data_IF_228391311729
#
_entry.id   IF_228391311729
#
_cell.length_a   1.000
_cell.length_b   1.000
_cell.length_c   1.000
_cell.angle_alpha   90.00
_cell.angle_beta   90.00
_cell.angle_gamma   90.00
#
_symmetry.space_group_name_H-M   'P 1'
#
loop_
_entity.id
_entity.type
_entity.pdbx_description
1 polymer ?
#
# COMPACT_ATOMS: atom_id res chain seq x y z
N UNK A 1 -49.59 10.38 18.32
CA UNK A 1 -47.83 10.24 18.40
C UNK A 1 -47.66 8.83 19.55
N UNK A 2 -46.80 8.18 18.77
CA UNK A 2 -46.41 6.78 19.44
C UNK A 2 -45.42 6.89 20.92
N UNK A 3 -45.83 6.49 21.94
CA UNK A 3 -45.72 6.02 23.19
C UNK A 3 -43.79 6.08 23.58
N UNK A 4 -43.35 5.18 21.94
CA UNK A 4 -41.85 5.04 22.38
C UNK A 4 -40.97 6.50 22.24
N UNK A 5 -41.61 7.53 21.57
CA UNK A 5 -40.81 9.03 21.40
C UNK A 5 -41.23 9.27 22.69
N UNK A 6 -41.94 9.20 23.81
CA UNK A 6 -42.06 9.47 25.46
C UNK A 6 -41.41 8.62 26.09
N UNK A 7 -41.08 7.84 25.94
CA UNK A 7 -39.94 6.57 27.00
C UNK A 7 -38.50 7.33 26.67
N UNK A 8 -37.99 7.80 25.61
CA UNK A 8 -36.55 8.62 25.51
C UNK A 8 -36.12 9.67 26.33
N UNK A 9 -37.52 10.68 26.44
CA UNK A 9 -37.54 11.97 26.68
C UNK A 9 -37.68 12.06 28.43
N UNK A 10 -37.90 10.86 28.82
CA UNK A 10 -37.69 10.26 30.37
C UNK A 10 -37.11 9.57 31.03
N UNK A 11 -36.39 9.34 30.52
CA UNK A 11 -35.00 8.25 31.29
C UNK A 11 -34.07 9.11 31.63
N UNK A 12 -33.87 10.01 31.43
CA UNK A 12 -33.00 11.02 32.31
C UNK A 12 -33.13 10.34 33.94
N UNK A 13 -32.00 10.13 34.59
CA UNK A 13 -32.29 10.24 35.80
C UNK A 13 -30.83 11.44 36.43
N UNK A 14 -31.22 12.28 36.39
CA UNK A 14 -31.22 13.46 37.06
C UNK A 14 -31.20 13.32 38.64
N UNK A 15 -30.02 12.77 39.57
CA UNK A 15 -29.57 13.94 40.26
C UNK A 15 -29.23 13.59 41.51
N UNK A 16 -28.41 14.20 42.92
CA UNK A 16 -27.67 15.13 42.94
C UNK A 16 -27.26 14.89 44.58
N UNK A 17 -26.11 15.56 44.85
CA UNK A 17 -26.02 17.22 45.00
C UNK A 17 -24.05 17.50 45.26
N UNK A 18 -24.47 18.75 44.83
CA UNK A 18 -23.35 20.06 44.79
C UNK A 18 -22.67 20.14 46.16
N UNK A 19 -20.96 20.32 45.74
CA UNK A 19 -20.61 21.06 47.44
C UNK A 19 -18.92 22.20 45.74
N UNK A 20 -19.79 23.01 46.24
CA UNK A 20 -18.88 24.22 45.76
C UNK A 20 -18.94 25.25 47.17
N UNK A 21 -17.60 25.82 47.47
CA UNK A 21 -16.56 26.97 47.02
C UNK A 21 -15.13 26.49 46.58
N UNK A 22 -14.02 27.15 46.29
CA UNK A 22 -13.70 28.58 45.89
C UNK A 22 -13.07 29.18 45.14
N UNK A 23 -13.25 30.11 44.14
CA UNK A 23 -12.25 30.64 43.19
C UNK A 23 -10.43 30.82 44.00
N UNK A 24 -9.79 30.19 43.18
CA UNK A 24 -8.47 31.36 42.66
C UNK A 24 -8.14 30.97 41.84
N UNK A 25 -8.71 32.20 40.42
CA UNK A 25 -7.53 32.77 39.91
C UNK A 25 -5.91 32.50 39.90
N UNK A 26 -5.63 31.37 38.65
CA UNK A 26 -4.05 31.22 38.70
C UNK A 26 -3.86 31.47 37.40
N UNK A 27 -3.38 31.98 36.38
CA UNK A 27 -2.83 32.41 34.88
C UNK A 27 -1.42 31.24 35.17
N UNK A 28 -1.95 30.10 34.46
CA UNK A 28 -0.59 30.13 33.75
C UNK A 28 -0.81 28.84 32.53
N UNK A 29 -0.25 29.36 31.69
CA UNK A 29 0.24 27.98 30.25
C UNK A 29 -0.90 27.11 29.70
N UNK A 30 -1.77 27.39 28.70
CA UNK A 30 -1.90 26.50 27.35
C UNK A 30 -0.75 25.54 27.91
N UNK A 31 -0.46 24.14 28.14
CA UNK A 31 0.64 23.09 27.20
C UNK A 31 -0.07 22.84 26.42
N UNK A 32 0.71 23.31 25.00
CA UNK A 32 0.74 22.59 23.77
C UNK A 32 0.28 21.15 24.22
N UNK A 33 -0.90 20.66 23.77
CA UNK A 33 -1.05 19.18 23.50
C UNK A 33 0.35 18.98 22.34
N UNK A 34 1.48 18.24 23.08
CA UNK A 34 2.45 17.71 21.78
C UNK A 34 1.09 16.71 21.26
N UNK A 35 1.02 16.70 19.60
CA UNK A 35 0.56 15.73 18.84
C UNK A 35 1.77 14.61 19.35
N UNK A 36 1.24 13.32 19.50
CA UNK A 36 1.46 12.28 20.37
C UNK A 36 0.70 11.08 19.31
N UNK A 37 1.82 10.44 18.57
CA UNK A 37 1.35 8.69 18.16
C UNK A 37 0.07 8.62 16.92
N UNK A 38 0.73 8.76 15.85
CA UNK A 38 -0.24 8.58 14.32
C UNK A 38 -0.48 7.11 14.73
N UNK A 39 -1.93 7.46 14.74
CA UNK A 39 -3.24 6.34 15.10
C UNK A 39 -2.40 5.08 14.24
N UNK A 40 -2.33 4.30 15.03
CA UNK A 40 -2.47 2.95 13.82
C UNK A 40 -3.66 2.38 13.61
N UNK A 41 -4.09 2.17 12.26
CA UNK A 41 -5.26 1.84 11.63
C UNK A 41 -5.11 0.61 10.99
N UNK A 42 -5.56 -0.62 11.84
CA UNK A 42 -5.35 -2.28 11.08
C UNK A 42 -6.45 -1.83 9.86
N UNK A 43 -6.00 -2.51 8.98
CA UNK A 43 -6.73 -2.91 7.21
C UNK A 43 -7.18 -4.08 7.53
N UNK A 44 -8.42 -4.25 6.52
CA UNK A 44 -9.24 -5.17 6.56
C UNK A 44 -9.02 -6.31 5.75
N UNK A 45 -8.76 -7.64 5.96
CA UNK A 45 -7.90 -8.75 5.18
C UNK A 45 -8.54 -8.57 3.46
N UNK A 46 -9.46 -7.80 3.53
CA UNK A 46 -10.18 -7.85 1.96
C UNK A 46 -9.09 -6.41 1.35
N UNK A 47 -8.49 -5.92 1.72
CA UNK A 47 -7.26 -5.12 1.23
C UNK A 47 -6.00 -5.67 1.16
N UNK A 48 -5.82 -6.29 1.69
CA UNK A 48 -4.11 -6.80 1.94
C UNK A 48 -4.24 -7.50 2.81
N UNK A 49 -3.54 -8.95 2.58
CA UNK A 49 -3.53 -10.05 3.26
C UNK A 49 -2.95 -9.63 5.43
N UNK A 50 -3.79 -10.30 6.19
CA UNK A 50 -3.69 -10.34 7.60
C UNK A 50 -1.65 -10.92 7.83
N UNK A 51 -1.64 -9.76 8.74
CA UNK A 51 -0.55 -10.63 9.71
C UNK A 51 -0.57 -10.73 10.78
N UNK A 52 0.10 -11.63 11.79
CA UNK A 52 -0.34 -12.22 12.46
C UNK A 52 -0.50 -11.14 14.01
N UNK A 53 0.34 -9.43 13.69
CA UNK A 53 -0.23 -8.41 14.36
C UNK A 53 -1.23 -7.61 14.12
N UNK A 54 -1.96 -8.03 13.05
CA UNK A 54 -2.85 -7.15 12.39
C UNK A 54 -4.41 -8.25 13.16
N UNK A 55 -3.98 -9.58 13.18
CA UNK A 55 -5.31 -10.57 13.64
C UNK A 55 -6.15 -10.24 15.18
N UNK A 56 -5.02 -9.32 16.09
CA UNK A 56 -5.88 -8.95 17.27
C UNK A 56 -5.28 -7.60 18.02
N UNK A 57 -6.30 -6.82 18.77
CA UNK A 57 -5.71 -5.55 19.11
C UNK A 57 -5.41 -5.56 20.24
N UNK A 58 -4.71 -6.89 20.98
CA UNK A 58 -3.94 -6.79 22.04
C UNK A 58 -2.97 -5.48 22.27
N UNK A 59 -2.80 -5.21 23.52
CA UNK A 59 -2.01 -4.39 23.77
C UNK A 59 -0.23 -4.48 23.62
N UNK A 60 0.01 -5.59 23.39
CA UNK A 60 1.51 -6.48 22.89
C UNK A 60 1.20 -6.30 22.07
N UNK A 61 0.44 -6.79 20.72
CA UNK A 61 0.19 -6.33 19.23
C UNK A 61 0.71 -4.91 18.73
N UNK A 62 -0.51 -4.31 19.70
CA UNK A 62 0.11 -2.57 19.95
C UNK A 62 1.72 -2.15 20.44
N UNK A 63 2.05 -2.95 21.05
CA UNK A 63 3.41 -2.23 21.43
C UNK A 63 4.41 -2.76 19.89
N UNK A 64 4.27 -4.22 19.94
CA UNK A 64 5.36 -4.78 18.47
C UNK A 64 5.39 -4.25 17.53
N UNK A 65 3.71 -3.76 16.91
CA UNK A 65 3.50 -3.07 15.88
C UNK A 65 4.05 -1.69 15.80
N UNK A 66 4.08 -0.45 17.05
CA UNK A 66 4.80 0.54 17.04
C UNK A 66 6.36 0.30 17.06
N UNK A 67 6.76 -1.05 17.59
CA UNK A 67 8.49 -1.17 17.03
C UNK A 67 8.87 -1.25 16.05
N UNK A 68 7.89 -1.87 15.04
CA UNK A 68 7.87 -2.42 13.79
C UNK A 68 7.71 -1.11 12.68
N UNK A 69 7.33 -0.31 13.16
CA UNK A 69 7.01 0.73 12.51
C UNK A 69 7.74 1.92 12.80
N UNK A 70 8.86 1.65 13.59
CA UNK A 70 10.04 2.43 13.92
C UNK A 70 11.71 1.86 13.10
N UNK A 71 11.26 0.54 12.41
CA UNK A 71 12.09 -0.50 11.90
C UNK A 71 12.55 0.80 10.56
N UNK A 72 14.21 0.79 10.84
CA UNK A 72 14.78 1.50 9.70
C UNK A 72 15.43 0.22 9.30
N UNK A 73 14.83 0.29 7.92
CA UNK A 73 15.31 -0.54 6.73
C UNK A 73 16.21 -0.21 5.39
N UNK A 74 17.01 -0.87 5.60
CA UNK A 74 18.06 -0.26 4.02
C UNK A 74 17.15 -0.40 3.16
N UNK A 75 17.15 0.55 1.40
CA UNK A 75 16.89 0.59 0.26
C UNK A 75 17.17 -0.82 -0.40
N UNK A 76 18.36 -1.84 -0.36
CA UNK A 76 18.74 -3.20 -0.34
C UNK A 76 17.84 -4.42 0.43
N UNK A 77 17.68 -4.26 1.64
CA UNK A 77 16.68 -4.73 2.13
C UNK A 77 14.96 -4.51 2.16
N UNK A 78 14.47 -3.80 1.74
CA UNK A 78 13.55 -3.12 1.60
C UNK A 78 13.20 -3.66 -0.16
N UNK A 79 13.68 -3.78 -1.48
CA UNK A 79 13.59 -4.43 -2.66
C UNK A 79 13.12 -5.93 -2.05
N UNK A 80 14.42 -6.56 -1.12
CA UNK A 80 14.35 -7.47 -1.11
C UNK A 80 12.86 -8.29 -0.37
N UNK A 81 12.36 -7.60 0.52
CA UNK A 81 11.31 -8.07 1.24
C UNK A 81 10.07 -7.53 0.39
N UNK A 82 10.03 -6.80 -0.51
CA UNK A 82 9.11 -6.11 -1.72
C UNK A 82 8.84 -7.50 -2.27
N UNK A 83 10.30 -8.11 -2.78
CA UNK A 83 10.21 -8.65 -4.05
C UNK A 83 9.51 -10.37 -3.51
N UNK A 84 9.65 -10.68 -1.85
CA UNK A 84 9.29 -11.77 -1.75
C UNK A 84 8.52 -12.22 -1.26
N UNK A 85 7.25 -10.21 -0.96
CA UNK A 85 5.94 -9.88 -0.93
C UNK A 85 5.85 -10.48 -2.35
N UNK A 86 5.89 -9.84 -3.18
CA UNK A 86 5.25 -10.02 -4.68
C UNK A 86 5.19 -11.74 -5.09
N UNK A 87 6.56 -12.50 -4.46
CA UNK A 87 6.58 -13.74 -4.53
C UNK A 87 5.15 -14.79 -4.00
N UNK A 88 5.41 -13.95 -2.31
CA UNK A 88 4.12 -14.73 -1.70
C UNK A 88 2.87 -14.62 -2.43
N UNK A 89 2.33 -13.17 -2.63
CA UNK A 89 1.35 -13.04 -3.36
C UNK A 89 0.81 -14.23 -4.94
N UNK A 90 1.97 -13.77 -5.84
CA UNK A 90 1.81 -14.64 -6.71
C UNK A 90 1.37 -16.21 -6.43
N UNK A 91 2.55 -16.71 -5.37
CA UNK A 91 1.94 -17.95 -5.28
C UNK A 91 0.56 -18.61 -4.93
N UNK A 92 0.05 -17.62 -4.57
CA UNK A 92 -1.63 -17.83 -3.86
C UNK A 92 -2.56 -17.31 -5.23
N UNK A 93 -2.16 -17.17 -6.32
CA UNK A 93 -2.82 -16.76 -7.51
C UNK A 93 -2.97 -18.01 -8.12
N UNK A 94 -4.10 -18.53 -8.63
CA UNK A 94 -4.51 -19.52 -9.38
C UNK A 94 -4.97 -19.24 -11.00
N UNK A 95 -5.07 -20.08 -12.06
CA UNK A 95 -5.73 -19.80 -13.35
C UNK A 95 -7.49 -19.25 -12.92
N UNK A 96 -7.74 -19.56 -12.00
CA UNK A 96 -9.39 -19.62 -12.00
C UNK A 96 -10.07 -18.20 -10.95
N UNK A 97 -8.72 -17.52 -10.63
CA UNK A 97 -8.62 -16.27 -10.25
C UNK A 97 -8.77 -15.13 -11.34
N UNK A 98 -7.74 -15.86 -12.45
CA UNK A 98 -6.89 -14.66 -13.62
C UNK A 98 -8.47 -14.79 -14.86
N UNK A 99 -9.30 -15.90 -14.59
CA UNK A 99 -10.34 -16.41 -15.56
C UNK A 99 -11.35 -15.57 -14.87
N UNK A 100 -11.57 -15.14 -13.98
CA UNK A 100 -13.21 -14.56 -13.11
C UNK A 100 -12.78 -13.09 -13.62
N UNK A 101 -11.61 -12.41 -14.16
CA UNK A 101 -10.77 -10.68 -14.00
C UNK A 101 -11.06 -10.18 -15.23
N UNK A 102 -11.93 -9.16 -15.32
CA UNK A 102 -12.80 -8.54 -16.47
C UNK A 102 -12.46 -7.24 -15.91
N UNK A 103 -11.41 -6.34 -15.30
CA UNK A 103 -11.32 -4.91 -14.99
C UNK A 103 -12.40 -4.65 -13.90
N UNK A 104 -13.08 -5.47 -13.38
CA UNK A 104 -14.59 -4.65 -12.28
C UNK A 104 -14.45 -6.28 -11.61
N UNK A 105 -14.76 -7.40 -11.91
CA UNK A 105 -14.81 -8.67 -11.02
C UNK A 105 -13.34 -9.17 -10.92
N UNK A 106 -12.91 -9.30 -9.28
CA UNK A 106 -11.63 -9.42 -8.71
C UNK A 106 -11.60 -10.32 -7.51
N UNK A 107 -10.83 -11.74 -7.60
CA UNK A 107 -11.19 -12.00 -6.31
C UNK A 107 -10.13 -11.51 -5.18
N UNK A 108 -10.29 -12.20 -3.86
CA UNK A 108 -9.40 -11.43 -3.11
C UNK A 108 -8.11 -11.20 -3.43
N UNK A 109 -7.13 -12.72 -4.19
CA UNK A 109 -5.90 -12.66 -4.21
C UNK A 109 -5.87 -11.84 -5.31
N UNK A 110 -6.19 -11.47 -6.50
CA UNK A 110 -6.28 -10.21 -7.45
C UNK A 110 -5.89 -9.13 -6.78
N UNK A 111 -7.44 -8.91 -6.19
CA UNK A 111 -7.13 -7.72 -4.84
C UNK A 111 -6.22 -7.45 -4.19
N UNK A 112 -5.85 -8.25 -3.46
CA UNK A 112 -4.20 -8.21 -2.86
C UNK A 112 -3.03 -7.69 -4.02
N UNK A 113 -3.11 -8.42 -4.84
CA UNK A 113 -1.93 -7.98 -6.12
C UNK A 113 -2.12 -6.37 -6.40
N UNK A 114 -3.19 -5.76 -7.04
CA UNK A 114 -3.78 -4.48 -6.68
C UNK A 114 -3.18 -3.31 -6.35
N UNK A 115 -3.76 -3.79 -4.79
CA UNK A 115 -3.22 -2.47 -3.37
C UNK A 115 -2.32 -2.74 -3.17
N UNK A 116 -1.58 -3.82 -3.33
CA UNK A 116 0.00 -4.20 -2.34
C UNK A 116 0.88 -3.19 -3.70
N UNK A 117 0.31 -3.65 -5.16
CA UNK A 117 1.44 -2.59 -6.22
C UNK A 117 0.73 -0.85 -6.06
N UNK A 118 -0.40 -0.23 -5.82
CA UNK A 118 -0.66 0.17 -5.80
C UNK A 118 -0.14 1.31 -4.46
N UNK A 119 0.05 0.41 -2.92
CA UNK A 119 0.51 0.85 -2.02
C UNK A 119 2.10 0.97 -2.29
N UNK A 120 2.19 0.46 -2.67
CA UNK A 120 4.43 -0.20 -2.66
C UNK A 120 4.69 1.31 -3.84
N UNK A 121 3.45 1.61 -5.35
CA UNK A 121 4.12 2.68 -5.80
C UNK A 121 3.82 4.21 -5.67
N UNK A 122 3.00 4.29 -4.49
CA UNK A 122 2.81 5.80 -3.57
C UNK A 122 3.40 5.54 -2.84
N UNK A 123 4.17 4.56 -1.99
CA UNK A 123 5.38 3.94 -0.88
C UNK A 123 6.62 5.24 -1.55
N UNK A 124 7.25 4.34 -2.55
CA UNK A 124 8.26 4.62 -3.67
C UNK A 124 8.33 6.22 -4.18
N UNK A 125 7.32 7.04 -4.49
CA UNK A 125 7.23 8.36 -4.65
C UNK A 125 7.61 9.04 -3.85
N UNK A 126 7.91 8.69 -2.50
CA UNK A 126 8.46 9.14 -1.25
C UNK A 126 9.94 9.54 -0.88
N UNK A 127 10.79 8.71 -1.63
CA UNK A 127 11.81 8.08 -1.86
C UNK A 127 12.94 9.15 -2.67
N UNK A 128 13.84 9.45 -2.47
CA UNK A 128 15.05 10.41 -3.10
C UNK A 128 14.94 9.83 -3.98
N UNK A 129 15.70 9.36 -5.32
CA UNK A 129 15.87 9.85 -6.46
C UNK A 129 17.58 8.43 -6.36
N UNK A 130 18.37 8.66 -5.38
CA UNK A 130 19.82 8.20 -5.16
C UNK A 130 19.32 7.03 -4.28
N UNK A 131 17.90 6.76 -4.27
CA UNK A 131 17.37 5.81 -2.99
C UNK A 131 16.53 4.65 -4.12
N UNK A 132 15.91 5.62 -4.63
CA UNK A 132 15.28 4.58 -5.80
C UNK A 132 16.52 4.03 -6.35
N UNK A 133 17.13 4.68 -7.37
CA UNK A 133 18.23 4.06 -7.88
C UNK A 133 18.97 2.55 -7.15
N UNK A 134 19.46 2.74 -6.18
CA UNK A 134 19.82 1.40 -4.94
C UNK A 134 18.52 0.69 -5.04
N UNK A 135 17.31 0.76 -4.83
CA UNK A 135 16.52 -0.50 -4.90
C UNK A 135 16.04 -0.82 -6.21
N UNK A 136 16.58 -0.30 -7.81
CA UNK A 136 16.20 -0.62 -8.76
C UNK A 136 17.05 -0.96 -9.49
N UNK A 137 18.61 -0.86 -8.86
CA UNK A 137 19.96 -2.20 -9.28
C UNK A 137 19.82 -3.67 -8.13
N UNK A 138 19.12 -3.33 -7.09
CA UNK A 138 18.67 -4.76 -6.13
C UNK A 138 17.56 -5.44 -6.75
N UNK A 139 16.36 -4.91 -7.68
CA UNK A 139 14.64 -5.41 -8.10
C UNK A 139 15.84 -6.09 -9.40
N UNK A 140 16.53 -5.11 -10.46
CA UNK A 140 17.28 -6.08 -11.17
C UNK A 140 18.15 -7.42 -11.41
N UNK A 141 18.80 -7.44 -10.29
CA UNK A 141 19.62 -8.52 -9.63
C UNK A 141 18.32 -9.87 -9.73
N UNK A 142 17.35 -9.33 -8.78
CA UNK A 142 16.23 -10.16 -8.54
C UNK A 142 15.52 -10.32 -9.82
N UNK A 143 15.55 -9.80 -10.90
CA UNK A 143 14.56 -10.19 -11.89
C UNK A 143 13.11 -9.51 -11.61
N UNK A 144 12.90 -8.34 -10.60
CA UNK A 144 12.03 -8.22 -10.12
C UNK A 144 11.19 -7.17 -10.91
N UNK A 145 10.83 -7.15 -12.18
CA UNK A 145 10.13 -6.13 -13.10
C UNK A 145 9.20 -5.47 -12.68
N UNK A 146 8.08 -6.14 -12.22
CA UNK A 146 7.23 -5.57 -11.42
C UNK A 146 7.73 -4.19 -10.56
N UNK A 147 8.61 -4.68 -9.57
CA UNK A 147 9.52 -2.74 -8.88
C UNK A 147 9.86 -2.53 -9.66
N UNK A 148 10.94 -2.48 -10.36
CA UNK A 148 11.64 -1.86 -11.82
C UNK A 148 10.41 -0.69 -11.97
N UNK A 149 9.26 -1.21 -12.86
CA UNK A 149 8.24 -0.23 -13.48
C UNK A 149 7.54 0.70 -12.48
N UNK A 150 7.38 -0.07 -10.86
CA UNK A 150 7.15 0.97 -9.74
C UNK A 150 8.53 2.38 -9.57
N UNK A 151 9.56 2.03 -9.77
CA UNK A 151 10.23 2.64 -8.77
C UNK A 151 10.78 3.59 -10.68
N UNK A 152 10.67 2.84 -11.97
CA UNK A 152 10.65 4.01 -12.89
C UNK A 152 9.47 4.38 -12.97
N UNK A 153 8.23 4.73 -12.77
CA UNK A 153 7.54 5.38 -12.43
C UNK A 153 7.90 6.73 -11.38
N UNK A 154 8.07 6.42 -10.35
CA UNK A 154 8.41 6.71 -9.05
C UNK A 154 9.98 7.59 -9.35
N UNK A 155 10.82 7.42 -10.06
CA UNK A 155 11.77 8.19 -10.36
C UNK A 155 11.38 9.65 -11.65
N UNK A 156 10.62 9.39 -12.81
CA UNK A 156 10.21 10.15 -13.25
C UNK A 156 9.15 11.46 -12.75
N UNK A 157 8.77 11.25 -11.60
CA UNK A 157 8.23 12.63 -10.93
C UNK A 157 9.04 13.19 -10.14
N UNK A 158 9.91 13.09 -10.43
CA UNK A 158 11.66 13.66 -9.66
C UNK A 158 12.56 14.51 -10.49
N UNK A 159 13.41 15.20 -10.40
CA UNK A 159 13.58 16.58 -11.45
C UNK A 159 15.03 15.66 -12.02
N UNK A 160 14.93 15.91 -12.81
CA UNK A 160 15.94 14.65 -14.02
C UNK A 160 17.22 15.67 -14.74
N UNK A 161 18.37 15.48 -14.74
CA UNK A 161 19.26 15.64 -15.31
C UNK A 161 20.15 14.43 -16.36
N UNK A 162 20.77 15.08 -17.05
CA UNK A 162 21.06 13.94 -18.16
C UNK A 162 21.84 13.17 -18.20
N UNK A 163 21.85 13.10 -17.18
CA UNK A 163 22.35 11.33 -16.63
C UNK A 163 21.55 10.58 -15.62
N UNK A 164 20.32 10.93 -14.89
CA UNK A 164 19.40 10.52 -14.44
C UNK A 164 17.98 10.36 -15.71
N UNK A 165 18.10 10.86 -16.44
CA UNK A 165 17.47 10.64 -18.08
C UNK A 165 17.65 9.22 -18.71
N UNK A 166 19.04 9.10 -18.79
CA UNK A 166 19.95 8.05 -19.64
C UNK A 166 19.69 7.05 -18.51
N UNK A 167 19.99 6.49 -16.68
CA UNK A 167 19.65 5.79 -16.32
C UNK A 167 18.24 5.47 -16.26
N UNK A 168 17.07 6.46 -16.28
CA UNK A 168 15.59 5.93 -16.93
C UNK A 168 15.51 5.42 -17.48
N UNK A 169 15.76 5.57 -18.83
CA UNK A 169 15.82 4.74 -20.54
C UNK A 169 16.63 3.55 -20.45
N UNK A 170 17.63 3.81 -19.60
CA UNK A 170 18.34 1.89 -19.36
C UNK A 170 17.02 1.58 -18.46
N UNK A 171 16.19 2.01 -17.59
CA UNK A 171 15.37 0.82 -17.08
C UNK A 171 13.51 0.69 -18.28
N UNK A 172 13.38 1.61 -18.68
CA UNK A 172 12.53 1.25 -19.19
C UNK A 172 12.69 0.50 -21.20
N UNK A 173 13.93 0.58 -21.39
CA UNK A 173 14.57 -0.39 -22.52
C UNK A 173 14.72 -2.07 -21.46
N UNK A 174 14.90 -1.71 -20.58
CA UNK A 174 15.14 -3.27 -19.44
C UNK A 174 13.44 -3.56 -19.64
N UNK A 175 12.71 -2.54 -19.37
CA UNK A 175 11.06 -3.19 -19.11
C UNK A 175 10.24 -3.72 -20.03
N UNK A 176 11.34 -3.52 -21.10
CA UNK A 176 10.79 -4.16 -22.74
C UNK A 176 11.44 -5.52 -23.17
N UNK A 177 12.05 -5.91 -22.76
CA UNK A 177 13.24 -6.66 -23.11
C UNK A 177 13.16 -8.15 -21.88
N UNK A 178 12.46 -7.59 -21.02
CA UNK A 178 12.43 -9.40 -19.90
C UNK A 178 11.59 -10.60 -20.48
N UNK A 179 12.44 -11.51 -20.60
CA UNK A 179 11.95 -12.64 -20.72
C UNK A 179 11.50 -13.36 -19.80
N UNK A 180 11.84 -13.86 -18.30
CA UNK A 180 11.86 -14.35 -17.66
C UNK A 180 12.10 -13.75 -15.83
N UNK A 181 11.07 -13.63 -14.73
CA UNK A 181 11.25 -12.84 -13.43
C UNK A 181 9.70 -12.76 -13.70
N UNK A 182 9.51 -11.67 -12.39
CA UNK A 182 8.43 -11.14 -12.10
C UNK A 182 8.10 -10.57 -12.61
N UNK A 183 6.76 -10.11 -13.83
CA UNK A 183 6.58 -9.35 -14.69
C UNK A 183 5.48 -8.08 -14.12
N UNK A 184 5.52 -6.91 -14.56
CA UNK A 184 4.71 -6.30 -14.12
C UNK A 184 3.15 -6.43 -13.70
N UNK A 185 2.94 -6.54 -12.73
CA UNK A 185 0.98 -7.10 -12.63
C UNK A 185 0.37 -6.38 -13.06
N UNK A 186 0.41 -5.29 -13.43
CA UNK A 186 -0.68 -4.21 -13.95
C UNK A 186 -0.59 -4.76 -15.79
N UNK A 187 0.39 -5.02 -16.25
CA UNK A 187 0.58 -5.73 -18.01
C UNK A 187 0.08 -6.98 -18.08
N UNK A 188 0.25 -8.18 -17.38
CA UNK A 188 -0.32 -9.04 -16.62
C UNK A 188 -2.02 -9.07 -16.59
N UNK A 189 -2.10 -8.10 -16.00
CA UNK A 189 -3.87 -7.96 -15.64
C UNK A 189 -4.73 -7.46 -16.66
N UNK A 190 -4.27 -6.60 -17.33
CA UNK A 190 -4.78 -5.61 -18.21
C UNK A 190 -5.00 -6.81 -19.27
N UNK A 191 -3.72 -7.20 -20.13
CA UNK A 191 -3.50 -8.84 -20.96
C UNK A 191 -4.50 -9.77 -20.49
N UNK A 192 -4.95 -10.03 -19.27
CA UNK A 192 -6.21 -10.75 -18.68
C UNK A 192 -7.59 -10.32 -18.89
N UNK A 193 -7.38 -8.97 -18.32
CA UNK A 193 -8.81 -8.63 -18.70
C UNK A 193 -9.18 -8.33 -20.32
N UNK A 194 -8.22 -7.78 -21.13
CA UNK A 194 -8.45 -8.02 -22.66
C UNK A 194 -8.68 -8.87 -23.52
N UNK A 195 -8.22 -10.30 -22.53
CA UNK A 195 -8.76 -11.52 -23.22
C UNK A 195 -9.92 -12.00 -22.89
N UNK A 196 -10.50 -11.98 -21.25
CA UNK A 196 -11.46 -12.58 -20.81
C UNK A 196 -12.49 -11.49 -21.62
N UNK A 197 -12.72 -9.97 -21.95
CA UNK A 197 -13.50 -9.08 -22.74
C UNK A 197 -13.83 -10.00 -23.97
N UNK A 198 -13.11 -10.95 -24.97
CA UNK A 198 -12.89 -11.38 -26.48
C UNK A 198 -12.63 -12.88 -26.18
N UNK A 199 -13.75 -13.47 -25.15
CA UNK A 199 -13.71 -15.22 -25.04
C UNK A 199 -13.90 -15.74 -26.23
N UNK A 200 -14.11 -15.48 -27.27
CA UNK A 200 -14.51 -16.51 -28.36
C UNK A 200 -13.29 -15.95 -29.44
N UNK A 201 -12.55 -15.16 -29.04
CA UNK A 201 -10.89 -14.95 -30.07
C UNK A 201 -10.53 -15.91 -29.61
N UNK A 202 -9.67 -16.60 -30.90
CA UNK A 202 -8.77 -17.88 -30.69
C UNK A 202 -7.42 -17.25 -30.08
N UNK A 203 -7.36 -15.97 -30.75
CA UNK A 203 -5.99 -15.22 -30.49
C UNK A 203 -6.37 -14.36 -28.85
N UNK A 204 -7.32 -14.38 -28.49
CA UNK A 204 -7.37 -13.97 -27.02
C UNK A 204 -7.22 -15.05 -26.11
N UNK A 205 -8.10 -16.63 -26.86
CA UNK A 205 -7.33 -17.60 -25.90
C UNK A 205 -6.37 -18.41 -25.44
N UNK A 206 -5.07 -17.81 -27.08
CA UNK A 206 -4.20 -18.11 -26.87
C UNK A 206 -3.03 -17.16 -25.94
N UNK A 207 -3.26 -15.87 -26.08
CA UNK A 207 -2.92 -15.13 -24.80
C UNK A 207 -3.08 -15.21 -23.39
N UNK A 208 -4.28 -15.46 -23.06
CA UNK A 208 -4.35 -15.83 -21.96
C UNK A 208 -3.73 -17.31 -21.07
N UNK A 209 -3.43 -18.48 -22.14
CA UNK A 209 -2.64 -19.54 -22.00
C UNK A 209 -0.98 -18.93 -21.70
N UNK A 210 -0.80 -17.74 -22.66
CA UNK A 210 0.75 -17.43 -22.30
C UNK A 210 0.54 -16.54 -20.97
N UNK A 211 -0.34 -16.01 -20.67
CA UNK A 211 -0.64 -15.14 -19.16
C UNK A 211 -0.39 -16.31 -18.18
N UNK A 212 -1.21 -17.77 -18.17
CA UNK A 212 -1.09 -18.76 -17.35
C UNK A 212 0.02 -18.63 -17.23
N UNK A 213 1.00 -19.15 -18.66
CA UNK A 213 2.45 -19.90 -18.41
C UNK A 213 3.58 -19.07 -17.25
N UNK A 214 3.00 -17.63 -17.90
CA UNK A 214 4.33 -16.62 -17.05
C UNK A 214 3.73 -16.79 -15.49
N UNK A 215 2.77 -17.13 -15.42
CA UNK A 215 2.12 -16.94 -14.02
C UNK A 215 3.08 -18.33 -13.05
N UNK A 216 2.97 -19.32 -13.51
CA UNK A 216 3.29 -20.30 -13.78
C UNK A 216 5.26 -20.27 -13.28
N UNK A 217 5.29 -19.37 -13.94
CA UNK A 217 7.00 -19.62 -14.63
C UNK A 217 7.17 -18.09 -13.05
N UNK A 218 6.69 -17.33 -12.91
CA UNK A 218 6.88 -16.34 -11.53
C UNK A 218 6.57 -17.44 -10.51
N UNK A 219 5.86 -18.37 -10.58
CA UNK A 219 5.40 -19.31 -8.99
C UNK A 219 6.81 -20.14 -8.26
N UNK A 220 7.12 -20.57 -9.59
CA UNK A 220 8.38 -20.99 -9.37
C UNK A 220 9.96 -20.30 -9.13
N UNK A 221 10.21 -19.18 -9.00
CA UNK A 221 11.11 -18.45 -8.43
C UNK A 221 10.84 -18.40 -6.93
N UNK A 222 11.97 -18.92 -6.77
CA UNK A 222 12.68 -19.07 -5.16
C UNK A 222 13.31 -18.09 -4.70
N UNK A 223 13.56 -17.23 -3.48
CA UNK A 223 13.40 -16.30 -2.75
C UNK A 223 14.80 -16.86 -1.36
N UNK A 224 15.78 -16.41 -1.23
CA UNK A 224 16.89 -16.48 -0.23
C UNK A 224 16.88 -15.66 0.83
N UNK A 225 15.52 -14.90 0.22
CA UNK A 225 15.94 -13.77 2.03
C UNK A 225 14.42 -14.40 2.66
N UNK A 226 15.24 -14.60 3.72
CA UNK A 226 13.75 -15.18 4.95
C UNK A 226 12.98 -14.06 5.20
N UNK A 227 11.78 -13.94 4.26
CA UNK A 227 10.72 -13.31 5.07
C UNK A 227 10.16 -13.56 5.98
N UNK A 228 10.54 -12.78 7.71
CA UNK A 228 9.92 -12.80 8.57
C UNK A 228 8.63 -11.90 8.83
N UNK A 229 7.88 -12.52 9.29
CA UNK A 229 6.80 -11.78 10.06
C UNK A 229 6.31 -10.52 10.24
N UNK A 230 7.61 -9.75 11.01
CA UNK A 230 7.75 -8.44 11.21
C UNK A 230 7.71 -7.72 9.68
N UNK A 231 8.82 -8.43 8.71
CA UNK A 231 9.20 -7.92 7.45
C UNK A 231 7.44 -7.81 6.94
N UNK A 232 6.39 -8.58 6.43
CA UNK A 232 5.48 -9.03 5.90
C UNK A 232 4.67 -7.30 6.87
N UNK A 233 4.41 -7.29 7.91
CA UNK A 233 3.93 -6.43 8.64
C UNK A 233 4.43 -5.06 8.81
N UNK A 234 5.43 -4.82 8.78
CA UNK A 234 5.82 -3.83 8.01
C UNK A 234 5.88 -3.21 6.83
N UNK A 235 6.14 -3.99 5.49
CA UNK A 235 5.97 -3.47 4.18
C UNK A 235 4.34 -3.30 4.08
N UNK A 236 3.60 -4.41 4.82
CA UNK A 236 1.71 -4.26 4.33
C UNK A 236 1.37 -2.56 5.11
N UNK A 237 1.70 -2.71 6.24
CA UNK A 237 1.43 -1.04 7.10
C UNK A 237 1.97 0.01 6.12
N UNK A 238 3.40 -0.22 5.40
CA UNK A 238 3.31 1.20 4.60
C UNK A 238 2.30 1.00 3.66
N UNK A 239 2.53 -0.07 2.90
CA UNK A 239 1.28 -0.09 1.73
C UNK A 239 0.27 0.70 1.84
N UNK A 240 -0.48 0.12 3.60
CA UNK A 240 -1.82 0.37 3.70
C UNK A 240 -1.99 1.91 3.97
N UNK A 241 -1.23 2.29 4.30
CA UNK A 241 -0.38 4.15 4.90
C UNK A 241 -0.73 4.90 3.78
N UNK A 242 0.11 3.65 2.45
CA UNK A 242 -0.21 4.69 1.55
C UNK A 242 -1.17 4.49 0.21
N UNK A 243 -2.18 3.62 0.29
CA UNK A 243 -3.28 3.60 -0.70
C UNK A 243 -3.99 4.92 -0.69
N UNK A 244 -4.46 5.12 0.49
CA UNK A 244 -5.50 6.18 0.69
C UNK A 244 -5.10 7.64 0.20
N UNK A 245 -3.84 7.63 -0.77
CA UNK A 245 -3.53 8.50 -1.29
C UNK A 245 -3.69 10.38 -0.61
N UNK A 246 -3.63 10.06 0.97
CA UNK A 246 -3.95 11.15 1.83
C UNK A 246 -3.16 11.09 2.84
N UNK A 247 -1.43 11.76 2.23
CA UNK A 247 -0.90 12.01 3.61
C UNK A 247 -1.36 13.69 3.97
N UNK A 248 -1.33 13.62 5.34
CA UNK A 248 -1.70 14.84 5.94
C UNK A 248 -1.44 16.43 5.26
N UNK A 249 -0.14 16.14 4.86
CA UNK A 249 0.77 17.49 3.96
C UNK A 249 0.01 17.60 2.50
N UNK A 250 -0.72 16.79 1.85
CA UNK A 250 -1.40 17.00 0.80
C UNK A 250 -2.63 17.79 1.45
N UNK A 251 -3.21 17.35 2.15
CA UNK A 251 -4.75 18.29 3.03
C UNK A 251 -4.05 19.28 3.38
N UNK A 252 -2.52 20.14 4.13
CA UNK A 252 -2.20 21.18 4.32
C UNK A 252 -2.32 22.27 3.02
N UNK A 253 -1.09 21.89 2.01
CA UNK A 253 -1.45 22.30 1.04
C UNK A 253 -2.59 22.54 0.13
N UNK A 254 -3.34 21.55 0.62
CA UNK A 254 -5.26 22.11 -0.23
C UNK A 254 -5.58 23.22 0.76
N UNK A 255 -5.57 22.93 1.95
CA UNK A 255 -6.16 23.93 2.81
C UNK A 255 -5.53 25.21 2.85
N UNK A 256 -4.42 25.44 2.48
CA UNK A 256 -3.64 26.86 2.61
C UNK A 256 -3.86 26.86 1.59
N UNK A 257 -3.92 26.70 -0.22
CA UNK A 257 -4.50 27.22 -1.10
C UNK A 257 -5.81 27.29 -1.21
N UNK A 258 -6.71 27.09 -0.54
CA UNK A 258 -8.16 27.23 -0.46
C UNK A 258 -8.27 28.70 0.11
N UNK A 259 -7.22 28.79 1.38
CA UNK A 259 -7.36 29.87 2.19
C UNK A 259 -7.09 31.13 1.60
N UNK A 260 -6.44 31.55 0.40
CA UNK A 260 -5.64 32.16 -0.33
C UNK A 260 -6.04 32.96 -1.52
N UNK A 261 -7.60 31.98 -1.61
CA UNK A 261 -8.65 32.70 -2.36
C UNK A 261 -10.10 32.73 -2.24
N UNK A 262 -9.78 32.85 -1.04
CA UNK A 262 -11.06 33.56 0.03
C UNK A 262 -11.03 35.09 0.45
N UNK A 263 -9.82 35.79 -0.20
CA UNK A 263 -9.83 37.39 -0.33
C UNK A 263 -9.67 38.02 -1.06
N UNK A 264 -10.81 38.09 -1.70
CA UNK A 264 -11.16 39.00 -2.78
C UNK A 264 -12.52 39.75 -2.22
#
# INVERSE_FOLDING_TARGET
MKLEKMYKLFSTKLGKPIIKPKEKETDEKKEEKKEQSGEYAPWNSNILPETAYSKDNSLKNQSENDEIMKMSVGNKKMANILHAIDLELIKKIDASDLVSYDGTNCTQGVTHLINANRGTQNYLKTFEYKDLKKMAKEAELLKNYNIIRMIVTSMETKELDHKKITELKFYRDLLEKQERGVIPFEWMLKDCEDSNMNVESAVASIRFCRIVEKLNDMQEIETIFPLKEKHRHFAYSKMHKFMEGETEETKKRVTVKESLYLVI
#
